data_IF_944754882839
#
_entry.id   IF_944754882839
#
_cell.length_a   1.000
_cell.length_b   1.000
_cell.length_c   1.000
_cell.angle_alpha   90.00
_cell.angle_beta   90.00
_cell.angle_gamma   90.00
#
_symmetry.space_group_name_H-M   'P 1'
#
loop_
_entity.id
_entity.type
_entity.pdbx_description
1 polymer ?
#
# COMPACT_ATOMS: atom_id res chain seq x y z
N UNK A 1 32.11 5.54 14.07
CA UNK A 1 31.47 4.99 14.26
C UNK A 1 30.29 6.37 13.91
N UNK A 2 29.94 6.03 12.62
CA UNK A 2 28.91 7.07 12.18
C UNK A 2 27.12 6.46 12.31
N UNK A 3 26.98 6.70 13.89
CA UNK A 3 25.31 6.11 13.97
C UNK A 3 24.30 6.46 12.63
N UNK A 4 23.73 5.92 12.64
CA UNK A 4 22.17 6.53 11.54
C UNK A 4 21.71 7.89 11.94
N UNK A 5 21.96 9.14 11.52
CA UNK A 5 21.32 10.08 11.85
C UNK A 5 19.57 10.14 11.59
N UNK A 6 18.73 10.86 13.32
CA UNK A 6 17.59 11.07 12.76
C UNK A 6 17.22 11.53 11.98
N UNK A 7 15.90 11.57 10.88
CA UNK A 7 15.46 12.15 10.07
C UNK A 7 14.36 12.81 10.54
N UNK A 8 14.94 14.23 10.78
CA UNK A 8 14.89 15.42 10.87
C UNK A 8 14.31 15.96 9.83
N UNK A 9 13.09 16.52 9.96
CA UNK A 9 12.13 17.02 8.59
C UNK A 9 13.07 18.07 7.65
N UNK A 10 13.09 17.08 6.30
CA UNK A 10 13.45 18.50 5.31
C UNK A 10 12.31 18.55 4.25
N UNK A 11 12.03 19.68 4.01
CA UNK A 11 10.81 20.40 3.51
C UNK A 11 10.30 19.63 2.63
N UNK A 12 9.14 19.08 2.96
CA UNK A 12 8.08 17.94 2.05
C UNK A 12 7.70 18.84 0.90
N UNK A 13 8.00 18.15 -0.43
CA UNK A 13 7.38 18.43 -1.51
C UNK A 13 5.58 18.83 -1.57
N UNK A 14 4.83 19.51 -1.89
CA UNK A 14 3.91 19.54 -1.49
C UNK A 14 2.98 17.66 -2.01
N UNK A 15 2.61 17.08 -1.21
CA UNK A 15 2.09 15.65 -1.79
C UNK A 15 1.12 16.47 -2.47
N UNK A 16 0.25 15.30 -3.58
CA UNK A 16 -0.78 15.79 -4.19
C UNK A 16 -1.95 15.64 -3.69
N UNK A 17 -2.88 15.75 -2.81
CA UNK A 17 -4.02 15.44 -2.20
C UNK A 17 -4.37 14.42 -2.60
N UNK A 18 -4.81 13.02 -1.94
CA UNK A 18 -5.73 12.22 -2.25
C UNK A 18 -7.09 12.73 -1.96
N UNK A 19 -7.82 12.77 -3.01
CA UNK A 19 -8.81 13.35 -2.93
C UNK A 19 -10.10 12.53 -1.48
N UNK A 20 -10.53 13.13 -0.86
CA UNK A 20 -10.85 12.69 0.37
C UNK A 20 -12.85 12.91 -0.41
N UNK A 21 -13.01 11.92 -1.23
CA UNK A 21 -14.59 11.49 -1.77
C UNK A 21 -15.23 10.87 -1.02
N UNK A 22 -15.05 10.41 0.48
CA UNK A 22 -15.71 9.41 1.21
C UNK A 22 -16.09 10.55 2.69
N UNK A 23 -16.90 11.26 2.67
CA UNK A 23 -17.71 11.40 3.53
C UNK A 23 -19.12 11.09 3.97
N UNK A 24 -19.42 10.07 3.88
CA UNK A 24 -21.03 9.31 3.63
C UNK A 24 -21.88 9.88 5.30
N UNK A 25 -22.72 10.87 4.86
CA UNK A 25 -23.72 11.73 5.90
C UNK A 25 -24.07 10.97 7.20
N UNK A 26 -23.86 11.54 8.03
CA UNK A 26 -25.02 10.89 9.23
C UNK A 26 -25.70 9.26 9.22
N UNK A 27 -24.70 9.32 10.66
CA UNK A 27 -25.20 7.67 11.48
C UNK A 27 -23.87 7.10 12.22
N UNK A 28 -24.12 7.10 13.53
CA UNK A 28 -23.29 6.24 14.42
C UNK A 28 -23.14 5.01 13.81
N UNK A 29 -22.33 5.05 12.67
CA UNK A 29 -21.82 3.31 12.61
C UNK A 29 -20.84 3.37 13.54
N UNK A 30 -20.75 1.96 13.85
CA UNK A 30 -19.45 1.49 14.57
C UNK A 30 -18.35 1.15 13.98
N UNK A 31 -17.54 2.17 13.27
CA UNK A 31 -16.34 1.92 12.18
C UNK A 31 -15.27 1.43 12.89
N UNK A 32 -14.73 0.17 12.85
CA UNK A 32 -13.59 -0.76 12.96
C UNK A 32 -12.46 0.68 12.81
N UNK A 33 -11.95 0.68 14.24
CA UNK A 33 -10.53 1.43 13.60
C UNK A 33 -9.14 1.60 12.79
N UNK A 34 -9.60 0.18 11.68
CA UNK A 34 -8.84 -0.03 10.63
C UNK A 34 -9.52 0.60 9.45
N UNK A 35 -10.82 1.22 9.38
CA UNK A 35 -11.38 1.47 8.22
C UNK A 35 -10.86 3.21 8.28
N UNK A 36 -10.01 3.44 9.08
CA UNK A 36 -9.35 5.32 8.48
C UNK A 36 -8.26 4.39 7.46
N UNK A 37 -7.69 3.43 7.14
CA UNK A 37 -7.18 3.03 6.14
C UNK A 37 -7.52 2.43 5.06
N UNK A 38 -8.96 2.50 4.73
CA UNK A 38 -9.60 1.48 3.75
C UNK A 38 -10.52 2.00 3.07
N UNK A 39 -10.86 2.14 1.61
CA UNK A 39 -11.94 2.87 0.91
C UNK A 39 -12.52 1.92 0.86
N UNK A 40 -14.30 2.16 1.66
CA UNK A 40 -15.09 1.61 2.14
C UNK A 40 -15.96 1.44 0.76
N UNK A 41 -15.86 2.49 -0.48
CA UNK A 41 -16.72 2.66 -1.28
C UNK A 41 -16.56 0.98 -2.45
N UNK A 42 -15.51 0.38 -2.15
CA UNK A 42 -14.91 -0.90 -2.37
C UNK A 42 -15.17 -2.15 -2.25
N UNK A 43 -15.30 -1.90 -0.43
CA UNK A 43 -15.75 -3.33 0.14
C UNK A 43 -17.34 -3.61 -0.45
N UNK A 44 -17.75 -4.59 -0.51
CA UNK A 44 -16.95 -6.04 0.00
C UNK A 44 -15.83 -6.16 -1.36
N UNK A 45 -14.21 -6.39 -1.15
CA UNK A 45 -13.48 -6.45 -2.00
C UNK A 45 -13.76 -7.89 -2.97
N UNK A 46 -13.01 -8.12 -4.62
CA UNK A 46 -13.50 -9.18 -4.88
C UNK A 46 -12.74 -10.80 -4.30
N UNK A 47 -12.31 -10.64 -3.36
CA UNK A 47 -11.63 -11.62 -2.54
C UNK A 47 -12.94 -13.08 -2.57
N UNK A 48 -12.64 -14.34 -3.00
CA UNK A 48 -13.61 -15.51 -2.11
C UNK A 48 -13.74 -15.68 -0.80
N UNK A 49 -14.83 -16.07 -0.38
CA UNK A 49 -14.75 -16.69 1.12
C UNK A 49 -13.87 -17.81 1.37
N UNK A 50 -13.45 -17.05 2.32
CA UNK A 50 -12.21 -18.24 2.84
C UNK A 50 -10.73 -17.60 2.25
N UNK A 51 -10.42 -16.72 1.33
CA UNK A 51 -9.34 -16.42 0.91
C UNK A 51 -8.45 -15.73 1.83
N UNK A 52 -7.34 -16.21 2.00
CA UNK A 52 -6.33 -15.32 2.71
C UNK A 52 -5.74 -14.11 2.66
N UNK A 53 -6.04 -13.37 1.09
CA UNK A 53 -6.11 -11.99 0.63
C UNK A 53 -6.19 -10.95 1.65
N UNK A 54 -7.41 -11.16 2.24
CA UNK A 54 -8.41 -10.30 3.37
C UNK A 54 -7.39 -10.13 4.76
N UNK A 55 -7.05 -11.86 4.96
CA UNK A 55 -6.45 -11.46 6.08
C UNK A 55 -4.80 -10.80 6.30
N UNK A 56 -4.03 -11.03 5.21
CA UNK A 56 -3.07 -10.45 4.53
C UNK A 56 -3.07 -8.65 4.58
N UNK A 57 -4.42 -8.20 4.11
CA UNK A 57 -4.84 -6.92 4.07
C UNK A 57 -4.76 -6.14 5.67
N UNK A 58 -5.86 -6.81 6.28
CA UNK A 58 -6.01 -6.92 7.65
C UNK A 58 -4.59 -7.04 8.37
N UNK A 59 -3.44 -7.70 8.44
CA UNK A 59 -2.37 -7.62 8.94
C UNK A 59 -0.98 -6.48 8.28
N UNK A 60 -1.65 -6.09 7.40
CA UNK A 60 -0.57 -4.96 6.68
C UNK A 60 -1.41 -3.96 7.39
N UNK A 61 -2.45 -3.78 7.15
CA UNK A 61 -2.93 -1.81 7.73
C UNK A 61 -2.61 -1.86 9.50
N UNK A 62 -2.86 -3.11 10.06
CA UNK A 62 -2.70 -3.27 11.16
C UNK A 62 -1.15 -3.04 11.92
N UNK A 63 -0.03 -3.23 10.73
CA UNK A 63 1.44 -3.61 11.10
C UNK A 63 1.49 -1.93 11.30
N UNK A 64 1.22 -1.10 9.93
CA UNK A 64 1.28 0.15 9.59
C UNK A 64 0.69 1.21 10.84
N UNK A 65 -0.77 0.87 11.29
CA UNK A 65 -1.12 1.07 12.61
C UNK A 65 0.49 1.33 13.85
N UNK A 66 0.43 0.26 13.98
CA UNK A 66 1.89 -0.16 15.18
C UNK A 66 2.73 0.73 15.28
N UNK A 67 2.86 0.91 13.77
CA UNK A 67 4.12 2.04 13.60
C UNK A 67 3.94 3.45 13.99
N UNK A 68 2.89 3.51 14.12
CA UNK A 68 2.52 4.85 14.16
C UNK A 68 1.98 5.83 12.98
N UNK A 69 1.75 5.23 11.57
CA UNK A 69 1.55 6.13 10.95
C UNK A 69 -0.60 5.84 11.03
N UNK A 70 -1.05 7.20 11.42
CA UNK A 70 -2.33 7.41 11.22
C UNK A 70 -3.21 7.52 9.84
N UNK A 71 -2.32 7.24 8.76
CA UNK A 71 -2.62 7.84 7.52
C UNK A 71 -1.62 7.35 6.66
N UNK A 72 -1.89 6.74 5.20
CA UNK A 72 -1.48 6.10 4.38
C UNK A 72 -0.46 7.25 3.34
N UNK A 73 -0.92 8.55 3.69
CA UNK A 73 -0.41 9.83 2.94
C UNK A 73 1.09 9.86 2.47
N UNK A 74 1.77 9.07 3.06
CA UNK A 74 3.38 9.18 2.79
C UNK A 74 3.74 7.84 1.89
N UNK A 75 3.00 7.02 1.57
CA UNK A 75 2.26 5.09 1.36
C UNK A 75 2.54 5.38 -0.28
N UNK A 76 3.51 4.32 -1.13
CA UNK A 76 2.78 4.08 -2.16
C UNK A 76 3.08 2.77 -2.27
N UNK A 77 1.67 2.03 -2.65
CA UNK A 77 1.82 0.77 -2.73
C UNK A 77 1.70 0.14 -4.05
N UNK A 78 2.58 -0.21 -4.60
CA UNK A 78 3.10 -1.13 -6.14
C UNK A 78 2.60 -2.14 -6.07
N UNK A 79 1.72 -2.67 -7.21
CA UNK A 79 1.44 -4.53 -7.12
C UNK A 79 1.44 -4.23 -8.70
N UNK A 80 1.85 -5.96 -8.81
CA UNK A 80 1.68 -6.34 -10.20
C UNK A 80 0.27 -7.06 -10.76
N UNK A 81 0.01 -8.22 -11.04
CA UNK A 81 -1.00 -8.85 -11.68
C UNK A 81 -1.39 -10.43 -10.96
N UNK A 82 -2.52 -10.08 -10.74
CA UNK A 82 -3.00 -11.73 -9.85
C UNK A 82 -3.99 -10.96 -8.36
N UNK A 83 -4.68 -12.12 -8.04
CA UNK A 83 -5.35 -11.53 -7.20
C UNK A 83 -4.82 -11.30 -5.67
N UNK A 84 -3.83 -11.13 -5.28
CA UNK A 84 -3.36 -10.20 -4.38
C UNK A 84 -2.93 -9.01 -4.77
N UNK A 85 -2.64 -8.38 -6.00
CA UNK A 85 -2.68 -7.10 -6.58
C UNK A 85 -3.95 -6.11 -6.01
N UNK A 86 -4.99 -6.71 -5.41
CA UNK A 86 -6.10 -6.27 -5.20
C UNK A 86 -5.98 -5.71 -3.81
N UNK A 87 -5.03 -6.34 -2.99
CA UNK A 87 -4.56 -5.90 -1.34
C UNK A 87 -4.37 -4.26 -1.19
N UNK A 88 -3.72 -3.67 -2.70
CA UNK A 88 -3.57 -2.54 -1.95
C UNK A 88 -4.35 -1.70 -3.05
N UNK A 89 -4.74 -2.12 -4.01
CA UNK A 89 -5.82 -1.42 -5.33
C UNK A 89 -6.88 -2.07 -5.79
N UNK A 90 -8.21 -1.86 -5.04
CA UNK A 90 -7.95 -0.25 -4.59
C UNK A 90 -8.50 -0.33 -3.30
N UNK A 91 -8.26 -1.37 -2.17
CA UNK A 91 -8.76 -0.94 -0.92
C UNK A 91 -8.08 -0.63 -0.17
N UNK A 92 -6.86 0.24 -0.55
CA UNK A 92 -6.08 0.92 0.91
C UNK A 92 -6.22 2.49 0.36
N UNK A 93 -6.76 3.93 1.01
CA UNK A 93 -6.66 4.62 1.40
C UNK A 93 -5.11 5.13 1.04
N UNK A 94 -4.59 5.02 0.22
CA UNK A 94 -2.82 5.43 -0.04
C UNK A 94 -2.77 5.96 -2.16
N UNK A 95 -1.74 6.29 -2.20
CA UNK A 95 -1.31 6.46 -3.37
C UNK A 95 -1.02 4.45 -4.12
N UNK A 96 -1.73 3.91 -5.06
CA UNK A 96 -1.81 2.88 -5.44
C UNK A 96 -0.82 2.58 -7.04
N UNK A 97 -0.30 1.83 -7.77
CA UNK A 97 0.64 1.51 -8.92
C UNK A 97 0.14 0.06 -9.44
N UNK A 98 -1.03 -0.23 -9.90
CA UNK A 98 -1.44 -1.85 -10.33
C UNK A 98 -0.57 -1.65 -11.87
N UNK A 99 0.62 -2.52 -11.52
CA UNK A 99 1.35 -2.32 -12.85
C UNK A 99 1.63 -3.46 -14.04
N UNK A 100 2.10 -3.66 -14.76
CA UNK A 100 2.02 -4.96 -15.97
C UNK A 100 2.99 -6.67 -14.62
N UNK A 101 2.50 -7.04 -15.36
CA UNK A 101 2.84 -8.36 -14.41
C UNK A 101 4.12 -8.90 -14.05
N UNK A 102 4.61 -8.70 -12.94
CA UNK A 102 6.15 -9.42 -12.49
C UNK A 102 6.56 -8.11 -12.55
N UNK A 103 5.87 -6.57 -13.00
CA UNK A 103 7.06 -5.75 -12.66
C UNK A 103 6.62 -4.40 -11.49
N UNK A 104 6.25 -5.32 -10.59
CA UNK A 104 6.07 -4.51 -9.19
C UNK A 104 7.10 -4.20 -8.43
N UNK A 105 8.11 -5.13 -8.38
CA UNK A 105 9.64 -4.56 -7.65
C UNK A 105 10.29 -3.56 -9.02
N UNK A 106 10.40 -3.72 -9.98
CA UNK A 106 11.12 -2.50 -10.48
C UNK A 106 10.65 -1.28 -10.90
N UNK A 107 9.49 -1.42 -10.83
CA UNK A 107 8.41 -0.13 -10.54
C UNK A 107 8.33 0.95 -9.02
N UNK A 108 8.45 -0.22 -8.65
CA UNK A 108 9.07 0.57 -7.06
C UNK A 108 9.93 0.96 -6.31
N UNK A 109 10.99 0.27 -7.66
CA UNK A 109 12.92 0.65 -7.14
C UNK A 109 12.60 2.06 -8.06
N UNK A 110 12.23 2.08 -9.27
CA UNK A 110 12.16 4.05 -9.38
C UNK A 110 11.64 4.45 -9.08
N UNK A 111 10.04 4.12 -8.44
CA UNK A 111 9.43 5.63 -7.43
C UNK A 111 10.40 5.70 -6.11
N UNK A 112 10.68 5.05 -5.49
CA UNK A 112 12.32 4.69 -4.34
C UNK A 112 13.18 5.43 -4.85
N UNK A 113 13.60 5.47 -5.93
CA UNK A 113 14.74 6.50 -6.22
C UNK A 113 14.73 7.60 -6.61
N UNK A 114 13.25 8.04 -7.16
CA UNK A 114 12.76 9.63 -7.39
C UNK A 114 12.31 10.56 -6.25
N UNK A 115 11.77 9.61 -5.17
CA UNK A 115 10.85 10.03 -4.04
C UNK A 115 11.14 8.84 -2.95
N UNK A 116 12.51 9.64 -2.78
CA UNK A 116 13.41 8.37 -1.46
C UNK A 116 12.70 8.54 0.04
N UNK A 117 11.85 9.67 0.00
CA UNK A 117 11.36 10.02 1.37
C UNK A 117 9.64 9.31 1.61
N UNK A 118 9.41 8.61 0.53
CA UNK A 118 8.04 7.76 0.86
C UNK A 118 8.44 6.32 1.24
N UNK A 119 7.36 6.21 1.82
CA UNK A 119 7.33 4.20 1.97
C UNK A 119 6.23 3.95 0.93
N UNK A 120 7.61 2.74 0.19
CA UNK A 120 7.04 2.53 -0.56
C UNK A 120 7.05 0.94 -0.42
N UNK A 121 6.03 0.10 -0.60
CA UNK A 121 5.54 -1.32 -0.09
C UNK A 121 5.32 -1.88 -1.31
N UNK A 122 6.00 -3.10 -1.75
CA UNK A 122 5.31 -4.12 -2.87
C UNK A 122 4.52 -5.02 -2.60
N UNK A 123 3.27 -5.02 -2.82
CA UNK A 123 2.14 -6.44 -3.02
C UNK A 123 2.27 -7.22 -4.26
N UNK A 124 2.12 -8.32 -3.93
CA UNK A 124 2.37 -9.30 -5.03
C UNK A 124 1.97 -10.72 -4.69
N UNK A 125 1.51 -11.85 -5.95
CA UNK A 125 1.54 -13.17 -5.85
C UNK A 125 2.68 -13.94 -5.45
N UNK A 126 3.03 -15.06 -5.23
CA UNK A 126 4.33 -15.82 -5.43
C UNK A 126 4.35 -15.53 -7.19
N UNK A 127 3.55 -16.06 -8.14
CA UNK A 127 3.52 -16.14 -9.29
C UNK A 127 4.61 -14.61 -10.27
N UNK A 128 3.04 -13.57 -9.41
CA UNK A 128 4.33 -12.32 -9.82
C UNK A 128 5.32 -12.06 -9.32
N UNK A 129 5.71 -12.12 -8.05
CA UNK A 129 7.09 -11.77 -7.38
C UNK A 129 8.15 -12.68 -7.51
N UNK A 130 7.89 -13.60 -7.33
CA UNK A 130 8.86 -14.66 -7.80
C UNK A 130 9.03 -15.89 -8.82
N UNK A 131 7.58 -16.04 -9.52
CA UNK A 131 7.33 -16.16 -10.94
C UNK A 131 8.34 -15.56 -12.11
N UNK A 132 7.35 -14.84 -12.70
CA UNK A 132 7.60 -14.14 -13.66
C UNK A 132 8.24 -12.81 -13.46
N UNK A 133 8.46 -12.01 -11.84
CA UNK A 133 8.90 -11.16 -11.61
C UNK A 133 10.46 -11.22 -10.73
N UNK A 134 10.65 -12.68 -10.85
CA UNK A 134 11.90 -13.41 -10.17
C UNK A 134 13.37 -12.93 -10.12
N UNK A 135 13.76 -12.25 -11.07
CA UNK A 135 14.65 -11.58 -11.55
C UNK A 135 14.54 -10.21 -11.19
N UNK A 136 13.44 -9.36 -11.22
CA UNK A 136 13.51 -8.44 -9.99
C UNK A 136 13.40 -8.46 -8.94
N UNK A 137 12.88 -9.49 -8.73
CA UNK A 137 12.89 -9.64 -7.03
C UNK A 137 14.41 -9.78 -6.40
N UNK A 138 15.43 -10.74 -7.19
CA UNK A 138 16.71 -11.11 -7.00
C UNK A 138 17.98 -9.74 -7.17
N UNK A 139 17.56 -9.14 -7.75
CA UNK A 139 17.88 -7.53 -8.07
C UNK A 139 18.39 -6.43 -7.43
N UNK A 140 17.06 -6.53 -6.17
CA UNK A 140 16.07 -5.92 -5.40
C UNK A 140 16.63 -5.36 -3.97
#
# INVERSE_FOLDING_TARGET
MLGPRPVQGRGRAPLVPVRDRGASAGGETMSHPLHRYLREEVLPGPFCPGCGNGLVLGALVRAIARHGHDTLREFVFVSGIGCAAWIPSPHLRADSLHVAHGRAVATAIGVKLRRPELEVVVVGGDGDIAGIGGNHLLHA
#
